data_IF_013510143109
#
_entry.id   IF_013510143109
#
_cell.length_a   1.000
_cell.length_b   1.000
_cell.length_c   1.000
_cell.angle_alpha   90.00
_cell.angle_beta   90.00
_cell.angle_gamma   90.00
#
_symmetry.space_group_name_H-M   'P 1'
#
loop_
_entity.id
_entity.type
_entity.pdbx_description
1 polymer ?
#
# COMPACT_ATOMS: atom_id res chain seq x y z
N UNK A 1 25.53 -21.35 -5.85
CA UNK A 1 24.36 -20.75 -6.17
C UNK A 1 24.40 -19.50 -5.36
N UNK A 2 24.58 -18.07 -5.34
CA UNK A 2 24.63 -16.93 -4.44
C UNK A 2 23.29 -17.03 -3.99
N UNK A 3 23.15 -17.00 -2.62
CA UNK A 3 21.51 -16.86 -2.23
C UNK A 3 21.24 -15.77 -2.20
N UNK A 4 21.56 -14.55 -2.89
CA UNK A 4 21.10 -13.07 -2.61
C UNK A 4 20.21 -13.14 -3.99
N UNK A 5 18.73 -12.40 -3.71
CA UNK A 5 17.80 -12.31 -4.46
C UNK A 5 18.67 -10.93 -5.12
N UNK A 6 17.66 -10.82 -6.42
CA UNK A 6 18.01 -9.84 -6.99
C UNK A 6 17.02 -8.65 -7.15
N UNK A 7 17.41 -7.50 -7.06
CA UNK A 7 16.71 -6.13 -6.52
C UNK A 7 15.10 -6.46 -7.18
N UNK A 8 15.02 -6.79 -8.61
CA UNK A 8 13.73 -7.20 -9.20
C UNK A 8 13.38 -7.88 -8.04
N UNK A 9 13.49 -9.26 -7.86
CA UNK A 9 13.00 -10.27 -7.31
C UNK A 9 12.79 -9.38 -5.74
N UNK A 10 13.46 -8.65 -5.24
CA UNK A 10 12.91 -7.83 -4.28
C UNK A 10 11.90 -6.83 -4.40
N UNK A 11 11.88 -6.15 -5.28
CA UNK A 11 10.55 -5.22 -5.59
C UNK A 11 9.44 -6.15 -5.80
N UNK A 12 9.66 -7.25 -6.71
CA UNK A 12 8.48 -7.84 -6.71
C UNK A 12 7.49 -8.66 -5.38
N UNK A 13 8.35 -9.10 -4.56
CA UNK A 13 8.15 -9.48 -3.50
C UNK A 13 7.20 -8.14 -2.57
N UNK A 14 7.97 -7.27 -2.36
CA UNK A 14 7.45 -6.14 -2.09
C UNK A 14 6.03 -5.70 -2.60
N UNK A 15 6.24 -5.60 -4.22
CA UNK A 15 5.00 -5.14 -4.89
C UNK A 15 3.81 -5.83 -4.23
N UNK A 16 3.89 -7.51 -4.06
CA UNK A 16 3.34 -8.22 -3.94
C UNK A 16 2.60 -8.31 -2.49
N UNK A 17 3.41 -8.07 -1.91
CA UNK A 17 3.07 -7.91 -0.01
C UNK A 17 2.39 -6.72 -0.11
N UNK A 18 2.57 -5.36 -0.82
CA UNK A 18 1.49 -3.99 0.04
C UNK A 18 0.42 -4.62 -0.87
N UNK A 19 -0.07 -5.05 -1.91
CA UNK A 19 -1.30 -5.47 -2.70
C UNK A 19 -1.94 -6.35 -1.67
N UNK A 20 -1.21 -7.25 -1.38
CA UNK A 20 -2.03 -8.35 -0.28
C UNK A 20 -2.04 -7.50 1.13
N UNK A 21 -1.70 -6.86 1.61
CA UNK A 21 -1.91 -6.23 2.25
C UNK A 21 -3.16 -4.93 2.63
N UNK A 22 -2.85 -4.15 1.39
CA UNK A 22 -4.24 -3.74 1.16
C UNK A 22 -5.36 -4.39 0.64
N UNK A 23 -5.34 -5.77 0.04
CA UNK A 23 -6.83 -6.61 -0.24
C UNK A 23 -7.15 -7.17 0.87
N UNK A 24 -6.33 -7.19 2.33
CA UNK A 24 -6.59 -8.10 3.18
C UNK A 24 -7.36 -6.83 4.43
N UNK A 25 -7.08 -5.84 4.10
CA UNK A 25 -7.86 -4.83 4.88
C UNK A 25 -9.07 -4.11 4.31
N UNK A 26 -9.18 -4.32 3.04
CA UNK A 26 -10.26 -4.24 2.58
C UNK A 26 -11.38 -5.57 3.02
N UNK A 27 -10.83 -6.74 2.71
CA UNK A 27 -11.76 -7.91 3.29
C UNK A 27 -12.16 -7.92 4.62
N UNK A 28 -10.98 -7.53 5.28
CA UNK A 28 -11.13 -7.64 7.01
C UNK A 28 -12.33 -6.33 7.40
N UNK A 29 -12.56 -5.33 6.54
CA UNK A 29 -12.99 -4.20 6.90
C UNK A 29 -14.75 -4.96 7.00
N UNK A 30 -14.83 -5.54 5.17
CA UNK A 30 -15.83 -6.32 5.02
C UNK A 30 -17.06 -6.63 5.93
N UNK A 31 -15.73 -8.00 6.38
CA UNK A 31 -16.28 -8.92 7.56
C UNK A 31 -16.50 -8.12 8.80
N UNK A 32 -16.29 -6.91 9.37
CA UNK A 32 -16.49 -6.61 11.00
C UNK A 32 -17.84 -5.89 10.63
N UNK A 33 -18.95 -5.94 11.71
CA UNK A 33 -20.10 -5.49 12.11
C UNK A 33 -19.55 -4.42 13.99
N UNK A 34 -20.53 -3.57 13.48
CA UNK A 34 -20.95 -2.66 12.50
C UNK A 34 -20.08 -1.99 11.92
N UNK A 35 -19.96 -1.51 10.31
CA UNK A 35 -19.05 -0.82 9.67
C UNK A 35 -19.06 0.50 9.66
N UNK A 36 -19.52 1.15 10.59
CA UNK A 36 -19.40 2.30 11.21
C UNK A 36 -17.91 2.42 12.25
N UNK A 37 -16.95 1.44 12.41
CA UNK A 37 -15.51 1.10 12.85
C UNK A 37 -14.35 1.09 11.50
N UNK A 38 -14.45 2.40 10.54
CA UNK A 38 -13.63 2.18 9.68
C UNK A 38 -12.33 2.27 9.47
N UNK A 39 -11.42 1.39 10.28
CA UNK A 39 -10.42 1.02 11.05
C UNK A 39 -9.15 1.03 9.83
N UNK A 40 -9.68 0.02 8.64
CA UNK A 40 -9.13 -0.53 7.66
C UNK A 40 -9.28 -0.72 6.22
N UNK A 41 -8.84 -0.32 5.33
CA UNK A 41 -8.99 0.49 3.84
C UNK A 41 -8.29 0.12 2.98
N UNK A 42 -7.84 0.22 1.72
CA UNK A 42 -6.82 -0.26 0.73
C UNK A 42 -7.48 0.24 -0.59
N UNK A 43 -6.82 0.35 -1.12
CA UNK A 43 -7.36 0.56 -2.77
C UNK A 43 -5.76 1.37 -3.44
N UNK A 44 -5.97 1.83 -4.66
CA UNK A 44 -4.77 2.52 -5.59
C UNK A 44 -5.49 3.56 -6.29
N UNK A 45 -4.72 4.04 -6.89
CA UNK A 45 -4.84 5.72 -7.55
C UNK A 45 -3.35 5.98 -9.01
N UNK A 46 -3.81 6.61 -9.54
CA UNK A 46 -2.39 6.37 -10.28
C UNK A 46 -1.45 8.02 -9.77
N UNK A 47 0.21 7.19 -10.04
CA UNK A 47 0.78 8.22 -9.16
C UNK A 47 0.82 9.77 -10.28
N UNK A 48 0.63 10.84 -9.52
CA UNK A 48 1.19 12.11 -10.12
C UNK A 48 1.77 12.62 -9.88
N UNK A 49 2.94 12.26 -9.51
CA UNK A 49 4.33 12.45 -9.33
C UNK A 49 4.90 13.89 -10.04
N UNK A 50 5.09 14.44 -9.90
CA UNK A 50 5.75 15.77 -10.98
C UNK A 50 7.32 15.45 -11.47
N UNK A 51 7.90 14.34 -10.74
CA UNK A 51 9.65 13.93 -11.15
C UNK A 51 9.82 12.61 -11.49
N UNK A 52 8.37 11.47 -12.40
CA UNK A 52 9.00 10.55 -12.59
C UNK A 52 8.25 10.07 -13.61
N UNK A 53 8.54 9.57 -14.64
CA UNK A 53 7.52 8.88 -15.69
C UNK A 53 6.02 8.97 -15.80
N UNK A 54 5.75 10.21 -15.63
CA UNK A 54 3.92 10.20 -15.12
C UNK A 54 3.48 9.37 -16.10
N UNK A 55 2.67 7.98 -15.58
CA UNK A 55 1.73 7.37 -16.09
C UNK A 55 2.48 5.98 -15.81
N UNK A 56 3.44 5.28 -15.31
CA UNK A 56 4.06 3.94 -15.01
C UNK A 56 3.81 3.30 -14.27
N UNK A 57 3.15 4.10 -12.84
CA UNK A 57 2.99 3.72 -11.42
C UNK A 57 1.61 4.30 -10.85
N UNK A 58 1.42 3.52 -9.91
CA UNK A 58 0.40 3.03 -9.21
C UNK A 58 0.55 3.59 -7.53
N UNK A 59 0.09 4.32 -6.61
CA UNK A 59 0.20 4.05 -5.75
C UNK A 59 -0.86 3.42 -4.92
N UNK A 60 -0.29 2.02 -4.36
CA UNK A 60 -1.28 1.21 -3.21
C UNK A 60 -1.68 1.87 -2.00
N UNK A 61 -2.34 2.07 -1.35
CA UNK A 61 -2.52 2.47 -0.10
C UNK A 61 -3.15 1.51 0.94
N UNK A 62 -2.83 1.60 2.26
CA UNK A 62 -3.40 0.92 3.27
C UNK A 62 -3.88 2.10 4.45
N UNK A 63 -5.22 1.77 4.87
CA UNK A 63 -5.60 2.66 5.75
C UNK A 63 -5.83 1.44 7.02
N UNK A 64 -4.97 2.11 8.18
CA UNK A 64 -4.94 1.65 9.59
C UNK A 64 -4.94 2.56 10.76
N UNK A 65 -5.85 2.05 11.82
CA UNK A 65 -6.03 3.09 12.87
C UNK A 65 -4.90 4.00 12.84
N UNK A 66 -3.70 3.25 12.88
CA UNK A 66 -2.63 4.39 12.62
C UNK A 66 -2.12 5.14 12.07
N UNK A 67 -2.77 5.29 11.14
CA UNK A 67 -3.40 5.95 9.60
C UNK A 67 -2.51 5.63 8.55
N UNK A 68 -2.47 6.19 7.26
CA UNK A 68 -2.27 5.67 6.28
C UNK A 68 -0.66 4.98 5.94
N UNK A 69 -0.35 4.40 4.75
CA UNK A 69 0.68 3.78 4.48
C UNK A 69 0.55 3.40 3.00
N UNK A 70 1.62 4.00 2.37
CA UNK A 70 1.03 3.88 0.39
C UNK A 70 2.89 3.11 -0.20
N UNK A 71 2.05 2.97 -1.25
CA UNK A 71 3.71 2.52 -1.98
C UNK A 71 3.53 2.70 -3.71
N UNK A 72 4.43 2.74 -4.11
CA UNK A 72 4.43 2.61 -5.71
C UNK A 72 5.01 1.47 -6.50
N UNK A 73 4.11 1.08 -6.94
CA UNK A 73 4.15 -0.06 -7.56
C UNK A 73 3.77 -0.14 -9.20
N UNK A 74 4.16 -1.12 -10.22
CA UNK A 74 3.73 -0.67 -11.62
C UNK A 74 2.55 -0.86 -11.86
N UNK A 75 1.75 0.37 -12.14
CA UNK A 75 0.56 0.34 -12.98
C UNK A 75 -0.29 -0.76 -13.34
N UNK A 76 0.39 -1.59 -14.27
CA UNK A 76 -0.02 -2.56 -14.62
C UNK A 76 -0.41 -3.86 -13.74
N UNK A 77 0.48 -4.14 -12.58
CA UNK A 77 0.19 -4.86 -11.77
C UNK A 77 -0.89 -4.55 -10.78
N UNK A 78 -1.24 -3.23 -10.37
CA UNK A 78 -2.54 -2.42 -9.77
C UNK A 78 -3.37 -2.83 -10.71
N UNK A 79 -3.78 -3.01 -11.99
CA UNK A 79 -4.68 -2.65 -12.76
C UNK A 79 -5.27 -4.56 -12.41
N UNK A 80 -4.09 -5.34 -12.37
CA UNK A 80 -4.48 -6.74 -12.42
C UNK A 80 -5.09 -6.89 -10.72
N UNK A 81 -5.11 -6.17 -9.72
CA UNK A 81 -5.51 -6.54 -8.77
C UNK A 81 -6.41 -6.29 -8.56
N UNK A 82 -7.69 -7.28 -7.67
CA UNK A 82 -8.99 -6.76 -6.94
C UNK A 82 -9.45 -5.52 -6.48
N UNK A 83 -7.83 -4.75 -6.37
CA UNK A 83 -8.21 -3.24 -5.24
C UNK A 83 -8.87 -1.74 -6.09
N UNK A 84 -9.55 -1.48 -5.76
CA UNK A 84 -10.16 -0.59 -6.46
C UNK A 84 -9.44 0.43 -6.92
N UNK A 85 -9.56 1.36 -8.13
CA UNK A 85 -8.68 2.52 -8.68
C UNK A 85 -9.56 3.81 -8.16
N UNK A 86 -8.90 5.13 -7.47
CA UNK A 86 -9.59 5.60 -6.70
C UNK A 86 -9.36 7.25 -7.23
N UNK A 87 -9.72 8.35 -7.01
CA UNK A 87 -9.38 9.60 -7.26
C UNK A 87 -8.19 9.62 -5.85
N UNK A 88 -7.53 10.30 -6.82
CA UNK A 88 -6.22 10.48 -5.36
C UNK A 88 -6.72 10.60 -4.42
N UNK A 89 -5.74 9.77 -3.16
CA UNK A 89 -5.99 9.35 -1.79
C UNK A 89 -5.28 9.91 -0.11
N UNK A 90 -3.83 10.38 -1.18
CA UNK A 90 -2.98 10.51 -0.04
C UNK A 90 -3.22 11.12 0.70
N UNK A 91 -2.94 11.12 1.80
CA UNK A 91 -2.50 12.14 3.32
C UNK A 91 -1.53 13.15 3.46
N UNK A 92 -0.61 12.64 2.35
CA UNK A 92 0.14 13.54 2.39
C UNK A 92 1.76 13.34 3.65
N UNK A 93 1.43 11.51 3.97
CA UNK A 93 2.82 11.68 4.94
C UNK A 93 4.07 11.25 4.29
N UNK A 94 5.28 11.55 4.87
CA UNK A 94 6.78 11.63 4.46
C UNK A 94 7.19 9.69 4.82
N UNK A 95 7.83 9.25 4.26
CA UNK A 95 8.50 8.38 4.21
C UNK A 95 9.09 7.75 6.09
N UNK A 96 9.29 8.55 6.62
CA UNK A 96 9.16 8.41 7.72
C UNK A 96 8.12 8.28 8.81
N UNK A 97 7.27 9.25 8.52
CA UNK A 97 5.98 9.15 9.38
C UNK A 97 5.09 7.70 8.86
N UNK A 98 5.00 7.28 7.47
CA UNK A 98 4.91 6.13 7.20
C UNK A 98 5.30 5.09 8.04
N UNK A 99 6.35 4.94 8.12
CA UNK A 99 7.45 4.02 8.74
C UNK A 99 7.22 3.76 9.99
N UNK A 100 6.75 4.75 10.75
CA UNK A 100 6.67 5.31 12.56
C UNK A 100 5.10 4.90 12.41
N UNK A 101 4.14 4.94 11.88
CA UNK A 101 2.91 4.29 11.38
C UNK A 101 2.83 2.57 11.49
N UNK A 102 3.43 2.29 10.82
CA UNK A 102 4.04 0.69 10.38
C UNK A 102 4.80 0.19 11.83
N UNK A 103 5.31 0.66 12.13
CA UNK A 103 5.82 0.16 13.56
C UNK A 103 4.90 0.31 14.74
N UNK A 104 4.17 1.70 14.70
CA UNK A 104 2.79 0.92 15.64
C UNK A 104 2.26 0.50 15.10
N UNK A 105 1.82 0.29 14.13
CA UNK A 105 0.37 -1.33 14.00
C UNK A 105 1.16 -2.58 13.97
N UNK A 106 2.69 -2.82 13.72
CA UNK A 106 2.89 -3.96 13.92
C UNK A 106 3.49 -4.54 15.65
N UNK A 107 3.27 -3.34 16.40
CA UNK A 107 4.15 -3.66 17.71
C UNK A 107 5.73 -3.81 17.72
N UNK A 108 6.30 -2.87 16.55
CA UNK A 108 7.87 -3.15 16.42
C UNK A 108 8.39 -1.56 16.94
N UNK A 109 9.49 -1.93 18.54
CA UNK A 109 9.91 -1.13 18.99
C UNK A 109 11.61 -1.21 18.35
N UNK A 110 12.08 -0.83 17.62
CA UNK A 110 13.46 -0.48 16.62
C UNK A 110 14.04 0.78 16.41
#
# INVERSE_FOLDING_TARGET
MSKDKTLEEVYTDRNLLALTAAEMAVRLQRSLSPPESRYFDGGWYRSEADNTDTGEWAVVYLETPEGQASWHVPIDLARQSHLTELQSRWDGHTRREKNDRLRRFTGLDY
#
